data_IF_889569716460
#
_entry.id   IF_889569716460
#
_cell.length_a   1.000
_cell.length_b   1.000
_cell.length_c   1.000
_cell.angle_alpha   90.00
_cell.angle_beta   90.00
_cell.angle_gamma   90.00
#
_symmetry.space_group_name_H-M   'P 1'
#
loop_
_entity.id
_entity.type
_entity.pdbx_description
1 polymer ?
#
# COMPACT_ATOMS: atom_id res chain seq x y z
N UNK A 1 -7.90 8.81 11.68
CA UNK A 1 -6.01 8.42 10.90
C UNK A 1 -6.15 8.25 9.22
N UNK A 2 -6.04 8.83 8.57
CA UNK A 2 -5.97 8.46 7.24
C UNK A 2 -4.96 7.36 6.79
N UNK A 3 -5.48 6.43 5.90
CA UNK A 3 -4.74 5.23 5.25
C UNK A 3 -4.40 5.52 3.99
N UNK A 4 -3.33 5.43 3.29
CA UNK A 4 -3.23 5.44 1.76
C UNK A 4 -1.94 4.62 0.99
N UNK A 5 -2.77 3.89 0.07
CA UNK A 5 -2.05 2.94 -0.36
C UNK A 5 -2.06 3.71 -1.46
N UNK A 6 -0.41 3.95 -2.05
CA UNK A 6 -0.08 4.55 -3.34
C UNK A 6 0.79 3.84 -4.26
N UNK A 7 -0.12 3.26 -5.40
CA UNK A 7 -0.01 2.63 -6.13
C UNK A 7 0.61 3.39 -7.36
N UNK A 8 0.88 2.45 -8.58
CA UNK A 8 1.38 3.10 -9.68
C UNK A 8 -0.40 3.83 -11.00
N UNK A 9 -1.38 2.59 -10.68
CA UNK A 9 -2.41 2.95 -11.49
C UNK A 9 -3.23 4.44 -10.51
N UNK A 10 -3.28 3.71 -9.20
CA UNK A 10 -4.45 4.71 -7.96
C UNK A 10 -3.83 4.89 -6.51
N UNK A 11 -4.37 5.68 -5.73
CA UNK A 11 -4.21 6.05 -4.78
C UNK A 11 -5.61 5.82 -4.10
N UNK A 12 -5.37 4.76 -2.96
CA UNK A 12 -6.38 4.63 -2.30
C UNK A 12 -6.31 5.21 -0.71
N UNK A 13 -7.44 6.00 -0.89
CA UNK A 13 -7.51 6.52 0.68
C UNK A 13 -8.39 5.70 1.68
N UNK A 14 -8.44 5.82 2.75
CA UNK A 14 -9.22 5.19 3.64
C UNK A 14 -8.99 5.79 5.24
N UNK A 15 -10.61 6.63 5.10
CA UNK A 15 -10.40 7.61 6.47
C UNK A 15 -10.78 6.89 8.03
N UNK A 16 -10.44 6.54 8.54
CA UNK A 16 -10.44 5.91 10.32
C UNK A 16 -10.59 6.62 11.31
N UNK A 17 -12.02 6.35 11.76
CA UNK A 17 -12.24 6.85 13.22
C UNK A 17 -12.84 5.88 14.08
N UNK A 18 -12.31 6.14 15.17
CA UNK A 18 -11.98 5.17 16.01
C UNK A 18 -12.06 3.46 15.63
N UNK A 19 -10.94 3.54 15.48
CA UNK A 19 -10.52 1.66 14.63
C UNK A 19 -11.59 1.93 13.51
N UNK A 20 -12.42 2.78 13.29
CA UNK A 20 -13.25 1.95 11.94
C UNK A 20 -12.83 2.84 10.65
N UNK A 21 -13.12 2.34 9.82
CA UNK A 21 -13.46 2.72 8.41
C UNK A 21 -14.55 3.35 8.27
N UNK A 22 -14.31 4.91 7.88
CA UNK A 22 -15.95 6.28 8.10
C UNK A 22 -16.04 6.25 6.47
N UNK A 23 -14.88 6.29 5.48
CA UNK A 23 -14.75 6.64 4.39
C UNK A 23 -13.61 6.11 3.69
N UNK A 24 -13.88 5.53 2.51
CA UNK A 24 -12.68 4.43 1.27
C UNK A 24 -13.46 5.60 -0.13
N UNK A 25 -11.77 6.29 -0.62
CA UNK A 25 -12.11 6.51 -2.07
C UNK A 25 -10.86 6.32 -2.53
N UNK A 26 -11.09 6.13 -3.98
CA UNK A 26 -9.90 6.43 -5.13
C UNK A 26 -9.44 7.54 -5.91
N UNK A 27 -7.93 7.46 -6.20
CA UNK A 27 -8.34 8.59 -7.37
C UNK A 27 -6.84 7.95 -7.81
N UNK A 28 -6.77 8.06 -9.36
CA UNK A 28 -6.02 7.87 -10.57
C UNK A 28 -4.24 8.45 -10.22
N UNK A 29 -3.73 7.56 -10.24
CA UNK A 29 -2.36 8.74 -9.22
C UNK A 29 -1.36 9.46 -9.98
N UNK A 30 -2.21 9.71 -11.75
CA UNK A 30 -1.85 10.54 -12.34
C UNK A 30 -2.57 12.17 -12.04
N UNK A 31 -3.71 11.95 -11.13
CA UNK A 31 -4.15 13.02 -10.64
C UNK A 31 -4.20 13.77 -9.28
N UNK A 32 -2.97 13.32 -8.98
CA UNK A 32 -2.38 13.85 -7.44
C UNK A 32 -1.50 14.50 -7.80
N UNK A 33 -1.67 15.77 -7.57
CA UNK A 33 -1.10 17.00 -7.39
C UNK A 33 -1.15 17.33 -5.95
N UNK A 34 0.02 19.19 -5.69
CA UNK A 34 -0.14 19.27 -4.59
C UNK A 34 -1.33 20.03 -4.10
N UNK A 35 -1.75 20.76 -5.01
CA UNK A 35 -3.02 21.40 -4.67
C UNK A 35 -4.04 20.47 -4.08
N UNK A 36 -4.30 19.31 -5.44
CA UNK A 36 -5.68 18.42 -4.74
C UNK A 36 -4.86 17.52 -3.52
N UNK A 37 -4.14 17.15 -3.13
CA UNK A 37 -3.42 16.55 -2.15
C UNK A 37 -3.81 17.58 -0.69
N UNK A 38 -3.69 18.59 -1.05
CA UNK A 38 -3.83 19.53 -0.14
C UNK A 38 -5.30 19.74 0.72
N UNK A 39 -5.76 19.80 -0.43
CA UNK A 39 -7.23 19.89 -0.31
C UNK A 39 -8.13 18.66 0.55
N UNK A 40 -7.83 16.96 -0.04
CA UNK A 40 -8.40 16.16 0.49
C UNK A 40 -7.31 15.75 1.87
N UNK A 41 -6.46 16.71 2.62
CA UNK A 41 -6.08 16.11 3.59
C UNK A 41 -6.51 17.54 4.78
N UNK A 42 -6.93 18.78 4.26
CA UNK A 42 -7.33 19.28 5.16
C UNK A 42 -9.39 19.12 5.25
N UNK A 43 -9.62 18.10 4.37
CA UNK A 43 -11.45 18.22 4.58
C UNK A 43 -11.35 16.78 5.38
N UNK A 44 -9.97 16.03 6.06
CA UNK A 44 -10.53 15.37 7.45
C UNK A 44 -9.56 15.59 8.43
N UNK A 45 -9.93 15.96 9.62
CA UNK A 45 -9.37 16.46 10.42
C UNK A 45 -8.95 15.24 11.88
N UNK A 46 -7.51 14.59 10.93
CA UNK A 46 -6.49 13.55 11.66
C UNK A 46 -5.09 14.05 11.87
N UNK A 47 -5.31 13.64 12.61
CA UNK A 47 -3.88 14.25 12.97
C UNK A 47 -2.23 12.99 12.27
N UNK A 48 -2.97 11.81 11.99
CA UNK A 48 -2.12 10.77 11.74
C UNK A 48 -2.54 10.35 10.24
N UNK A 49 -1.40 10.74 9.14
CA UNK A 49 -1.57 9.52 8.23
C UNK A 49 -0.06 8.29 7.86
N UNK A 50 -0.93 7.43 7.36
CA UNK A 50 -0.32 5.91 7.35
C UNK A 50 -0.06 5.56 6.03
N UNK A 51 1.02 5.51 5.35
CA UNK A 51 1.46 5.52 3.79
C UNK A 51 2.00 3.94 3.41
N UNK A 52 1.45 3.32 2.96
CA UNK A 52 1.89 2.44 2.07
C UNK A 52 2.38 2.62 0.52
N UNK A 53 3.21 2.27 -0.11
CA UNK A 53 3.99 3.50 -1.31
C UNK A 53 4.49 2.27 -2.05
N UNK A 54 4.41 2.32 -3.43
CA UNK A 54 5.44 1.94 -4.53
C UNK A 54 5.71 3.19 -5.74
N UNK A 55 5.34 4.24 -4.95
CA UNK A 55 5.78 5.66 -5.56
C UNK A 55 6.50 6.59 -5.07
N UNK A 56 7.94 6.55 -5.08
CA UNK A 56 8.43 7.60 -4.53
C UNK A 56 8.57 9.15 -4.56
N UNK A 57 7.96 9.44 -5.53
CA UNK A 57 7.54 10.41 -6.13
C UNK A 57 6.60 11.28 -5.39
N UNK A 58 5.58 10.42 -5.38
CA UNK A 58 4.22 11.20 -4.48
C UNK A 58 4.35 10.57 -2.96
N UNK A 59 5.33 9.70 -2.37
CA UNK A 59 5.67 9.81 -0.97
C UNK A 59 6.40 10.85 -0.77
N UNK A 60 7.08 11.58 -1.49
CA UNK A 60 7.67 12.94 -1.15
C UNK A 60 6.87 13.73 -1.54
N UNK A 61 6.13 13.66 -1.69
CA UNK A 61 4.58 15.09 -1.73
C UNK A 61 3.79 14.57 -0.49
N UNK A 62 3.72 13.52 -0.19
CA UNK A 62 2.82 13.52 1.13
C UNK A 62 3.43 14.04 1.96
N UNK A 63 4.74 13.62 2.24
CA UNK A 63 6.07 14.29 3.47
C UNK A 63 5.73 15.67 3.04
N UNK A 64 5.66 16.14 1.95
CA UNK A 64 6.05 17.46 2.09
C UNK A 64 4.63 18.84 2.38
N UNK A 65 3.65 17.89 2.20
CA UNK A 65 1.97 18.21 2.27
C UNK A 65 1.78 18.55 3.67
N UNK A 66 1.79 16.94 4.19
CA UNK A 66 1.93 16.66 5.41
C UNK A 66 2.48 17.03 6.49
N UNK A 67 3.26 17.96 6.22
CA UNK A 67 3.91 18.50 7.40
C UNK A 67 3.41 18.90 8.97
N UNK A 68 2.24 19.17 8.65
CA UNK A 68 1.51 19.99 10.21
C UNK A 68 0.96 18.64 10.47
N UNK A 69 1.10 17.06 10.15
CA UNK A 69 0.49 16.09 10.53
C UNK A 69 1.96 14.85 10.58
N UNK A 70 1.41 14.24 11.58
CA UNK A 70 2.76 13.03 11.41
C UNK A 70 2.26 11.85 10.59
N UNK A 71 3.32 12.01 9.65
CA UNK A 71 3.36 10.63 8.36
C UNK A 71 3.88 9.78 8.66
N UNK A 72 3.62 8.42 8.81
CA UNK A 72 4.57 7.60 8.95
C UNK A 72 4.27 6.60 7.14
N UNK A 73 5.57 6.41 7.09
CA UNK A 73 5.65 5.39 5.66
C UNK A 73 6.39 3.80 6.41
N UNK A 74 5.69 3.09 5.87
CA UNK A 74 5.48 1.73 5.95
C UNK A 74 6.71 1.40 4.61
N UNK A 75 7.50 0.40 5.48
CA UNK A 75 8.83 0.36 4.80
C UNK A 75 9.97 0.79 4.76
N UNK A 76 9.36 2.09 5.44
CA UNK A 76 10.63 3.31 5.70
C UNK A 76 10.32 3.55 6.78
N UNK A 77 9.91 4.05 7.19
CA UNK A 77 9.92 4.53 9.11
C UNK A 77 9.02 3.24 9.93
N UNK A 78 8.22 1.96 9.54
CA UNK A 78 7.98 0.85 10.18
C UNK A 78 8.15 -0.30 9.28
N UNK A 79 9.04 -1.03 9.21
CA UNK A 79 9.16 -2.47 9.17
C UNK A 79 8.05 -3.21 9.47
N UNK A 80 7.56 -4.13 7.97
CA UNK A 80 6.50 -4.91 8.35
C UNK A 80 6.80 -5.86 8.86
N UNK A 81 6.07 -6.54 9.96
CA UNK A 81 6.46 -7.67 10.79
C UNK A 81 6.53 -9.11 10.41
N UNK A 82 7.21 -9.13 9.21
CA UNK A 82 7.30 -10.52 8.40
C UNK A 82 8.52 -10.68 8.40
N UNK A 83 9.27 -12.16 8.46
CA UNK A 83 10.32 -13.12 8.10
C UNK A 83 10.25 -12.71 6.74
N UNK A 84 10.79 -12.52 5.73
CA UNK A 84 11.27 -12.50 4.34
C UNK A 84 12.47 -13.45 3.86
N UNK A 85 12.05 -14.31 3.45
CA UNK A 85 13.63 -15.32 2.47
C UNK A 85 13.93 -14.70 1.17
N UNK A 86 13.47 -13.36 0.59
CA UNK A 86 13.73 -12.52 -0.28
C UNK A 86 14.74 -11.15 0.46
N UNK A 87 15.51 -10.30 -0.15
CA UNK A 87 15.97 -9.15 0.52
C UNK A 87 14.86 -7.98 0.07
N UNK A 88 14.22 -7.92 2.08
CA UNK A 88 13.05 -7.39 1.81
C UNK A 88 13.32 -5.84 0.98
N UNK A 89 14.40 -5.27 0.47
CA UNK A 89 13.85 -3.84 -0.45
C UNK A 89 13.97 -4.28 -1.62
N UNK A 90 13.78 -5.45 -1.84
CA UNK A 90 13.54 -5.56 -3.27
C UNK A 90 12.14 -6.17 -3.67
N UNK A 91 11.80 -5.96 -2.28
CA UNK A 91 9.88 -6.24 -2.83
C UNK A 91 9.40 -5.35 -2.60
N UNK A 92 8.15 -4.64 -2.93
CA UNK A 92 6.98 -3.69 -2.76
C UNK A 92 6.39 -3.84 -1.38
N UNK A 93 6.56 -2.90 -0.61
CA UNK A 93 5.83 -2.95 0.70
C UNK A 93 4.24 -2.88 0.95
N UNK A 94 3.28 -3.50 -0.23
CA UNK A 94 2.47 -3.58 -0.29
C UNK A 94 2.24 -4.69 -0.29
N UNK A 95 3.44 -5.59 -1.12
CA UNK A 95 3.29 -7.18 -1.05
C UNK A 95 3.71 -7.61 0.22
N UNK A 96 4.93 -6.88 0.94
CA UNK A 96 4.83 -7.50 2.18
C UNK A 96 3.87 -7.36 3.19
N UNK A 97 2.91 -6.03 3.11
CA UNK A 97 2.12 -5.61 4.06
C UNK A 97 1.02 -6.70 3.81
N UNK A 98 0.09 -7.25 2.82
CA UNK A 98 -0.58 -8.00 2.31
C UNK A 98 -0.32 -9.10 3.06
N UNK A 99 1.07 -10.20 2.91
CA UNK A 99 1.31 -11.45 3.39
C UNK A 99 1.38 -11.12 4.72
N UNK A 100 1.50 -10.26 5.41
CA UNK A 100 1.57 -10.07 6.84
C UNK A 100 -0.34 -10.43 7.30
N UNK A 101 -0.83 -9.03 6.46
CA UNK A 101 -2.25 -9.10 6.95
C UNK A 101 -2.71 -10.96 6.89
N UNK A 102 -2.71 -11.59 5.73
CA UNK A 102 -2.64 -12.97 5.87
C UNK A 102 -2.34 -13.61 6.34
N UNK A 103 -1.34 -13.57 7.19
CA UNK A 103 -0.65 -13.80 7.89
C UNK A 103 -1.61 -13.87 9.69
N UNK A 104 -1.83 -13.07 9.66
CA UNK A 104 -2.82 -12.35 10.93
C UNK A 104 -4.48 -13.00 10.62
N UNK A 105 -4.59 -12.84 9.49
CA UNK A 105 -6.26 -13.50 9.47
C UNK A 105 -6.37 -15.01 9.22
N UNK A 106 -5.49 -15.58 8.61
CA UNK A 106 -5.54 -17.12 8.21
C UNK A 106 -4.03 -18.23 9.10
N UNK A 107 -4.64 -19.58 9.56
CA UNK A 107 -3.18 -20.05 10.21
C UNK A 107 -2.25 -20.94 9.32
N UNK A 108 -2.94 -20.88 8.24
CA UNK A 108 -1.99 -21.85 7.58
C UNK A 108 -0.85 -21.56 6.29
N UNK A 109 -0.68 -22.44 5.62
CA UNK A 109 -0.27 -21.58 4.37
C UNK A 109 -0.44 -21.37 3.87
N UNK A 110 -0.39 -20.12 3.14
CA UNK A 110 -1.22 -18.92 1.92
C UNK A 110 -0.79 -18.94 0.81
N UNK A 111 -0.90 -17.84 -0.54
CA UNK A 111 -1.27 -17.73 -1.92
C UNK A 111 -2.02 -16.81 -1.86
N UNK A 112 -1.36 -15.31 -2.07
CA UNK A 112 -2.14 -14.23 -1.92
C UNK A 112 -1.85 -13.71 -3.32
N UNK A 113 -3.05 -13.07 -4.01
CA UNK A 113 -3.27 -13.32 -5.62
C UNK A 113 -3.70 -11.98 -5.51
N UNK A 114 -3.06 -10.39 -6.09
CA UNK A 114 -3.58 -9.15 -5.96
C UNK A 114 -3.68 -8.78 -7.63
N UNK A 115 -4.84 -8.39 -7.95
CA UNK A 115 -5.15 -8.40 -8.77
C UNK A 115 -5.06 -6.38 -8.76
N UNK A 116 -3.90 -6.05 -9.24
CA UNK A 116 -3.65 -4.64 -9.42
C UNK A 116 -2.66 -4.27 -10.85
N UNK A 117 -2.32 -3.00 -10.93
CA UNK A 117 -1.84 -2.94 -12.60
C UNK A 117 -0.75 -4.04 -12.43
N UNK A 118 0.11 -4.87 -11.83
CA UNK A 118 0.02 -6.07 -12.10
C UNK A 118 -0.48 -6.39 -11.43
N UNK A 119 -0.43 -8.18 -11.93
CA UNK A 119 -0.91 -9.14 -11.24
C UNK A 119 0.28 -10.14 -9.72
N UNK A 120 -0.02 -10.31 -8.81
CA UNK A 120 0.96 -10.28 -7.85
C UNK A 120 0.90 -11.89 -7.18
N UNK A 121 1.26 -12.90 -6.83
CA UNK A 121 1.35 -13.83 -6.44
C UNK A 121 2.32 -14.21 -5.15
N UNK A 122 1.53 -14.30 -3.91
CA UNK A 122 2.62 -14.14 -3.25
C UNK A 122 2.70 -15.25 -2.16
N UNK A 123 3.64 -16.05 -1.91
CA UNK A 123 3.65 -17.15 -1.22
C UNK A 123 4.05 -17.20 0.10
N UNK A 124 3.38 -17.47 1.27
CA UNK A 124 3.56 -17.45 2.36
C UNK A 124 3.25 -18.83 3.28
N UNK A 125 4.76 -19.32 3.46
CA UNK A 125 5.16 -20.47 4.77
C UNK A 125 3.93 -20.96 5.77
N UNK A 126 3.74 -22.03 6.27
CA UNK A 126 3.14 -22.36 6.93
C UNK A 126 3.77 -21.87 8.92
N UNK A 127 5.40 -21.27 8.75
CA UNK A 127 5.69 -20.80 9.77
C UNK A 127 5.10 -19.40 9.69
N UNK A 128 4.93 -18.87 8.42
CA UNK A 128 4.18 -17.26 8.66
C UNK A 128 5.19 -16.26 7.45
N UNK A 129 6.14 -17.30 7.01
CA UNK A 129 7.48 -16.51 6.40
C UNK A 129 7.14 -15.87 4.55
N UNK A 130 7.62 -14.81 4.32
CA UNK A 130 7.28 -14.38 3.10
C UNK A 130 8.11 -15.29 1.99
N UNK A 131 8.03 -16.39 1.54
CA UNK A 131 8.90 -17.32 0.47
C UNK A 131 9.27 -16.43 -0.64
N UNK A 132 8.41 -15.29 -1.31
CA UNK A 132 8.78 -14.86 -2.58
C UNK A 132 7.09 -14.79 -3.29
N UNK A 133 7.94 -14.79 -4.83
CA UNK A 133 5.99 -14.89 -5.74
C UNK A 133 6.66 -14.19 -6.99
N UNK A 134 5.66 -14.51 -7.78
CA UNK A 134 6.15 -13.95 -9.50
C UNK A 134 4.90 -12.81 -9.57
N UNK A 135 4.94 -11.68 -10.33
CA UNK A 135 4.63 -10.55 -10.99
C UNK A 135 4.09 -11.03 -12.16
N UNK A 136 2.85 -11.19 -12.98
CA UNK A 136 2.82 -11.37 -13.99
C UNK A 136 2.15 -9.71 -14.62
N UNK A 137 2.10 -9.56 -15.92
CA UNK A 137 1.05 -8.35 -16.41
C UNK A 137 0.04 -8.20 -16.13
N UNK A 138 -0.75 -6.94 -15.67
CA UNK A 138 -1.91 -6.80 -15.07
C UNK A 138 -3.05 -6.92 -15.94
N UNK A 139 -4.29 -7.39 -16.13
CA UNK A 139 -5.34 -7.50 -16.85
C UNK A 139 -4.93 -6.47 -17.97
N UNK A 140 -5.77 -5.25 -17.55
CA UNK A 140 -5.43 -4.55 -18.69
C UNK A 140 -4.60 -4.28 -19.46
N UNK A 141 -3.41 -4.27 -19.04
CA UNK A 141 -2.23 -4.19 -19.62
C UNK A 141 -1.92 -5.56 -20.98
N UNK A 142 -2.36 -6.67 -20.62
CA UNK A 142 -1.96 -7.89 -21.29
C UNK A 142 -3.66 -7.76 -22.43
N UNK A 143 -4.02 -7.29 -22.01
CA UNK A 143 -5.62 -6.72 -22.98
C UNK A 143 -4.77 -5.92 -23.82
N UNK A 144 -4.10 -4.79 -23.37
CA UNK A 144 -3.64 -3.65 -24.70
C UNK A 144 -1.90 -4.37 -25.39
N UNK A 145 -1.64 -5.26 -24.66
CA UNK A 145 -0.67 -5.68 -25.69
C UNK A 145 -1.00 -6.81 -26.72
N UNK A 146 -1.79 -7.04 -26.98
CA UNK A 146 -3.10 -8.23 -28.06
C UNK A 146 -3.40 -7.08 -28.80
#
# INVERSE_FOLDING_TARGET
MIFVDIGNTTVHFSIQKNGREVKNFRIPTYKINRKRLKGILERFSSSKIIICSVVPNLTKLFKKVGKTKEVIVIGEDVKVPISSLYNPKEVGSDRLLCAFAAKKIFSRAKLVIDFGTAITFDFISSKGEYLGGFIFPGIESAYKSL
#
